data_IF_535706829433
#
_entry.id   IF_535706829433
#
_cell.length_a   1.000
_cell.length_b   1.000
_cell.length_c   1.000
_cell.angle_alpha   90.00
_cell.angle_beta   90.00
_cell.angle_gamma   90.00
#
_symmetry.space_group_name_H-M   'P 1'
#
loop_
_entity.id
_entity.type
_entity.pdbx_description
1 polymer ?
#
# COMPACT_ATOMS: atom_id res chain seq x y z
N UNK A 1 -7.29 31.30 8.15
CA UNK A 1 -7.11 30.80 9.65
C UNK A 1 -5.81 31.66 10.52
N UNK A 2 -5.87 31.53 11.48
CA UNK A 2 -4.22 32.00 12.13
C UNK A 2 -3.18 31.53 11.58
N UNK A 3 -3.63 29.81 11.09
CA UNK A 3 -2.61 28.86 10.66
C UNK A 3 -2.10 29.06 9.58
N UNK A 4 -2.59 29.93 8.51
CA UNK A 4 -2.15 30.10 7.82
C UNK A 4 -1.12 30.94 7.42
N UNK A 5 -1.48 32.05 8.15
CA UNK A 5 -0.71 33.20 8.70
C UNK A 5 0.59 33.01 9.67
N UNK A 6 0.46 32.19 9.99
CA UNK A 6 1.72 31.63 11.26
C UNK A 6 2.21 30.56 10.35
N UNK A 7 2.18 30.01 9.53
CA UNK A 7 3.23 29.46 8.13
C UNK A 7 3.77 30.15 6.86
N UNK A 8 2.66 31.74 6.96
CA UNK A 8 3.11 32.47 5.82
C UNK A 8 4.24 33.33 6.42
N UNK A 9 4.54 33.43 7.72
CA UNK A 9 5.38 34.49 8.45
C UNK A 9 6.50 33.87 9.10
N UNK A 10 6.72 32.34 8.79
CA UNK A 10 7.67 31.17 9.61
C UNK A 10 8.79 30.89 8.22
N UNK A 11 9.87 31.46 8.16
CA UNK A 11 11.11 31.67 7.26
C UNK A 11 11.35 30.22 6.72
N UNK A 12 11.11 29.33 7.97
CA UNK A 12 11.70 27.93 7.76
C UNK A 12 10.54 27.25 6.60
N UNK A 13 9.64 27.32 6.23
CA UNK A 13 8.65 27.07 5.58
C UNK A 13 8.69 27.45 4.10
N UNK A 14 9.13 29.08 3.93
CA UNK A 14 9.27 29.60 2.81
C UNK A 14 10.18 29.00 1.57
N UNK A 15 11.29 28.18 2.08
CA UNK A 15 12.07 27.36 1.15
C UNK A 15 12.56 26.27 0.91
N UNK A 16 11.29 25.29 2.15
CA UNK A 16 11.53 23.70 2.50
C UNK A 16 10.53 23.26 0.80
N UNK A 17 11.70 23.07 -0.08
CA UNK A 17 10.97 22.30 -0.87
C UNK A 17 9.62 21.31 0.02
N UNK A 18 8.34 21.03 -0.34
CA UNK A 18 7.79 19.96 0.29
C UNK A 18 8.54 18.30 0.08
N UNK A 19 9.35 18.31 1.06
CA UNK A 19 9.80 17.15 0.78
C UNK A 19 9.13 15.68 0.50
N UNK A 20 9.78 15.32 -0.61
CA UNK A 20 9.10 14.10 -1.18
C UNK A 20 9.31 12.83 -0.62
N UNK A 21 9.99 13.34 0.60
CA UNK A 21 11.10 11.99 1.34
C UNK A 21 9.96 11.40 2.01
N UNK A 22 8.33 11.80 2.02
CA UNK A 22 7.28 10.51 2.09
C UNK A 22 7.01 9.83 1.26
N UNK A 23 7.21 9.78 0.14
CA UNK A 23 6.69 8.48 -0.77
C UNK A 23 7.79 7.48 -0.30
N UNK A 24 7.51 6.43 0.34
CA UNK A 24 7.26 5.31 0.64
C UNK A 24 8.53 4.91 -0.63
N UNK A 25 9.44 4.62 -0.46
CA UNK A 25 10.70 3.79 -1.88
C UNK A 25 9.56 2.92 -2.60
N UNK A 26 9.10 3.25 -3.72
CA UNK A 26 8.08 2.16 -4.43
C UNK A 26 9.06 0.88 -4.44
N UNK A 27 8.48 -0.53 -4.39
CA UNK A 27 9.11 -1.89 -3.83
C UNK A 27 9.52 -1.91 -5.39
N UNK A 28 10.51 -2.20 -5.26
CA UNK A 28 11.01 -2.55 -6.34
C UNK A 28 10.55 -3.93 -7.05
N UNK A 29 9.16 -4.37 -6.89
CA UNK A 29 8.55 -5.89 -7.46
C UNK A 29 9.48 -6.40 -8.72
N UNK A 30 10.42 -7.06 -8.62
CA UNK A 30 11.13 -7.75 -9.94
C UNK A 30 10.39 -8.75 -10.71
N UNK A 31 9.44 -8.04 -11.80
CA UNK A 31 8.88 -8.29 -12.76
C UNK A 31 9.42 -10.08 -13.35
N UNK A 32 10.58 -9.73 -13.33
CA UNK A 32 11.05 -11.18 -13.73
C UNK A 32 11.24 -12.65 -12.81
N UNK A 33 10.95 -12.46 -11.68
CA UNK A 33 11.32 -13.60 -10.73
C UNK A 33 9.53 -13.98 -10.28
N UNK A 34 8.89 -14.67 -10.87
CA UNK A 34 7.85 -15.58 -10.50
C UNK A 34 8.48 -16.63 -9.58
N UNK A 35 8.21 -16.18 -8.12
CA UNK A 35 9.00 -16.80 -6.73
C UNK A 35 7.29 -17.70 -7.15
N UNK A 36 7.92 -18.79 -6.33
CA UNK A 36 6.82 -19.95 -6.02
C UNK A 36 5.62 -19.64 -5.78
N UNK A 37 5.63 -18.63 -4.28
CA UNK A 37 4.73 -17.56 -3.85
C UNK A 37 4.04 -17.12 -4.90
N UNK A 38 4.79 -15.97 -6.23
CA UNK A 38 3.93 -15.78 -7.05
C UNK A 38 2.89 -15.97 -7.71
N UNK A 39 3.58 -17.06 -8.11
CA UNK A 39 2.70 -18.67 -8.95
C UNK A 39 1.37 -19.32 -7.90
N UNK A 40 1.63 -19.35 -6.91
CA UNK A 40 0.43 -19.91 -5.75
C UNK A 40 -0.63 -18.81 -5.73
N UNK A 41 -0.20 -17.14 -5.60
CA UNK A 41 -0.57 -15.88 -5.72
C UNK A 41 -1.93 -16.31 -6.88
N UNK A 42 -1.28 -16.44 -8.45
CA UNK A 42 -2.15 -16.13 -9.52
C UNK A 42 -2.85 -17.41 -9.29
N UNK A 43 -2.61 -18.34 -9.69
CA UNK A 43 -3.30 -20.18 -9.22
C UNK A 43 -4.40 -19.81 -8.58
N UNK A 44 -4.45 -19.26 -7.27
CA UNK A 44 -5.59 -19.33 -6.08
C UNK A 44 -6.68 -17.71 -7.18
N UNK A 45 -6.15 -16.71 -7.10
CA UNK A 45 -6.94 -15.70 -7.73
C UNK A 45 -7.75 -16.49 -8.86
N UNK A 46 -6.59 -17.35 -9.96
CA UNK A 46 -7.53 -17.63 -11.60
C UNK A 46 -8.49 -19.09 -11.10
N UNK A 47 -8.72 -19.61 -9.76
CA UNK A 47 -9.36 -20.73 -9.38
C UNK A 47 -10.35 -19.87 -8.56
N UNK A 48 -10.86 -18.20 -8.25
CA UNK A 48 -11.68 -17.98 -7.96
C UNK A 48 -13.11 -17.71 -8.96
N UNK A 49 -14.04 -17.64 -8.25
CA UNK A 49 -14.95 -16.52 -9.03
C UNK A 49 -14.86 -15.83 -9.45
N UNK A 50 -15.71 -14.94 -10.28
CA UNK A 50 -15.93 -13.34 -10.56
C UNK A 50 -16.10 -12.77 -9.48
N UNK A 51 -17.15 -13.05 -8.60
CA UNK A 51 -17.84 -12.11 -7.43
C UNK A 51 -16.87 -12.67 -6.15
N UNK A 52 -16.01 -13.70 -5.91
CA UNK A 52 -14.93 -13.76 -5.03
C UNK A 52 -13.74 -12.93 -5.30
N UNK A 53 -13.07 -12.82 -6.61
CA UNK A 53 -12.18 -12.28 -7.02
C UNK A 53 -12.41 -10.35 -6.48
N UNK A 54 -14.18 -9.83 -6.79
CA UNK A 54 -14.25 -8.55 -6.79
C UNK A 54 -14.09 -8.69 -4.70
N UNK A 55 -14.93 -9.67 -4.10
CA UNK A 55 -14.64 -9.16 -2.64
C UNK A 55 -13.02 -9.12 -2.55
N UNK A 56 -12.40 -9.89 -3.08
CA UNK A 56 -10.72 -9.80 -2.74
C UNK A 56 -10.54 -8.19 -3.21
N UNK A 57 -10.59 -8.20 -4.13
CA UNK A 57 -10.25 -6.33 -4.76
C UNK A 57 -10.83 -5.58 -3.72
N UNK A 58 -12.25 -5.86 -3.35
CA UNK A 58 -12.58 -4.65 -2.35
C UNK A 58 -12.14 -4.65 -0.78
N UNK A 59 -11.72 -6.08 -0.31
CA UNK A 59 -11.48 -6.05 1.42
C UNK A 59 -9.47 -5.25 0.89
N UNK A 60 -8.60 -5.80 -0.07
CA UNK A 60 -7.60 -5.35 -0.28
C UNK A 60 -7.41 -3.67 -0.25
N UNK A 61 -8.86 -3.40 -1.00
CA UNK A 61 -8.79 -1.88 -1.93
C UNK A 61 -9.03 -0.39 -0.47
N UNK A 62 -9.86 -1.76 0.60
CA UNK A 62 -10.60 -0.84 1.86
C UNK A 62 -9.32 -0.99 2.90
N UNK A 63 -9.35 -2.07 3.55
CA UNK A 63 -8.46 -2.74 4.48
C UNK A 63 -6.61 -2.22 4.25
N UNK A 64 -5.92 -2.66 2.73
CA UNK A 64 -4.79 -2.59 2.17
C UNK A 64 -4.37 -4.26 2.87
N UNK A 65 -3.21 -4.87 2.51
CA UNK A 65 -2.94 -5.69 2.20
C UNK A 65 -2.40 -6.72 3.48
N UNK A 66 -2.10 -5.69 4.43
CA UNK A 66 -1.42 -5.90 5.73
C UNK A 66 -2.89 -6.50 6.81
N UNK A 67 -3.80 -5.40 6.89
CA UNK A 67 -4.69 -5.81 7.74
C UNK A 67 -5.67 -6.92 7.08
N UNK A 68 -5.82 -7.20 5.54
CA UNK A 68 -6.18 -8.20 5.06
C UNK A 68 -5.78 -9.60 5.09
N UNK A 69 -4.32 -9.44 5.26
CA UNK A 69 -3.50 -10.59 5.97
C UNK A 69 -3.53 -10.96 7.63
N UNK A 70 -3.54 -9.97 7.90
CA UNK A 70 -3.97 -10.25 9.85
C UNK A 70 -5.58 -10.61 10.28
N UNK A 71 -6.21 -10.17 9.21
CA UNK A 71 -7.68 -11.24 9.15
C UNK A 71 -7.66 -12.53 8.67
N UNK A 72 -7.05 -12.69 8.40
CA UNK A 72 -7.09 -14.12 7.81
C UNK A 72 -5.85 -15.38 8.45
N UNK A 73 -5.38 -14.27 9.92
CA UNK A 73 -4.83 -14.54 10.48
C UNK A 73 -3.42 -15.17 9.95
N UNK A 74 -2.71 -14.57 8.83
CA UNK A 74 -1.55 -14.47 8.48
C UNK A 74 -0.78 -13.32 8.51
N UNK A 75 -0.05 -13.40 10.16
CA UNK A 75 0.48 -12.23 10.35
C UNK A 75 1.73 -12.56 10.01
N UNK A 76 2.32 -12.15 9.37
CA UNK A 76 4.27 -12.27 8.98
C UNK A 76 4.84 -11.48 10.19
N UNK A 77 4.61 -12.02 11.39
CA UNK A 77 5.31 -11.42 12.74
C UNK A 77 5.84 -12.15 13.28
N UNK A 78 6.98 -12.88 12.76
CA UNK A 78 7.78 -14.21 12.94
C UNK A 78 8.83 -13.21 12.57
#
# INVERSE_FOLDING_TARGET
>A
SQVCEFIQNTPAFHNTPMLLEAEEPLAEYAPGIRTPAYRQIISAIDNMTHSEQEKVAQFLSREGIRNFLARLDIDESA
#
